data_IF_273097023117
#
_entry.id   IF_273097023117
#
_cell.length_a   1.000
_cell.length_b   1.000
_cell.length_c   1.000
_cell.angle_alpha   90.00
_cell.angle_beta   90.00
_cell.angle_gamma   90.00
#
_symmetry.space_group_name_H-M   'P 1'
#
loop_
_entity.id
_entity.type
_entity.pdbx_description
1 polymer ?
#
# COMPACT_ATOMS: atom_id res chain seq x y z
N UNK A 1 -3.58 21.80 32.37
CA UNK A 1 -2.65 22.18 32.63
C UNK A 1 -2.86 23.53 31.62
N UNK A 2 -2.97 23.01 30.31
CA UNK A 2 -2.32 24.07 29.21
C UNK A 2 -4.43 25.00 28.99
N UNK A 3 -5.28 24.82 29.89
CA UNK A 3 -6.55 25.36 29.98
C UNK A 3 -6.58 26.51 31.24
N UNK A 4 -6.05 26.32 32.09
CA UNK A 4 -6.15 27.57 33.36
C UNK A 4 -5.04 28.62 32.52
N UNK A 5 -3.61 28.59 32.03
CA UNK A 5 -3.19 29.48 31.76
C UNK A 5 -4.06 30.79 31.09
N UNK A 6 -4.73 30.15 29.79
CA UNK A 6 -5.60 31.44 29.14
C UNK A 6 -7.00 32.27 30.34
N UNK A 7 -6.72 31.88 31.30
CA UNK A 7 -7.49 32.18 32.18
C UNK A 7 -6.91 33.49 33.02
N UNK A 8 -6.10 33.52 33.49
CA UNK A 8 -5.38 34.65 34.20
C UNK A 8 -4.68 35.57 33.27
N UNK A 9 -4.98 35.35 32.17
CA UNK A 9 -3.98 36.04 30.92
C UNK A 9 -4.68 37.18 31.06
N UNK A 10 -6.12 37.06 30.39
CA UNK A 10 -7.70 37.51 30.20
C UNK A 10 -7.83 38.41 31.81
N UNK A 11 -7.68 37.93 32.71
CA UNK A 11 -8.13 38.62 34.03
C UNK A 11 -6.84 39.73 34.35
N UNK A 12 -5.66 39.87 33.41
CA UNK A 12 -4.19 40.75 33.93
C UNK A 12 -5.07 41.94 32.82
N UNK A 13 -5.51 41.82 31.69
CA UNK A 13 -5.70 42.34 30.14
C UNK A 13 -6.90 43.54 31.25
N UNK A 14 -7.72 43.08 32.12
CA UNK A 14 -8.91 44.15 32.25
C UNK A 14 -8.69 44.80 33.64
N UNK A 15 -7.36 45.10 34.51
CA UNK A 15 -6.19 45.86 35.46
C UNK A 15 -6.28 46.86 34.57
N UNK A 16 -5.86 47.33 33.95
CA UNK A 16 -4.81 48.24 32.86
C UNK A 16 -5.95 49.39 32.18
N UNK A 17 -7.48 49.14 32.48
CA UNK A 17 -8.02 50.04 31.30
C UNK A 17 -8.93 50.86 32.41
N UNK A 18 -8.61 51.89 33.12
CA UNK A 18 -9.06 52.75 34.06
C UNK A 18 -8.04 54.04 33.27
N UNK A 19 -9.02 55.21 33.03
CA UNK A 19 -8.23 56.30 32.89
C UNK A 19 -8.15 57.51 33.89
N UNK A 20 -7.08 58.16 34.06
CA UNK A 20 -6.87 58.98 35.48
C UNK A 20 -7.91 60.28 35.67
N UNK A 21 -8.37 60.48 36.62
CA UNK A 21 -8.96 61.54 36.55
C UNK A 21 -8.31 62.84 36.23
N UNK A 22 -9.02 63.66 35.33
CA UNK A 22 -8.32 64.95 34.67
C UNK A 22 -8.57 66.33 36.00
N UNK A 23 -7.21 66.19 37.16
CA UNK A 23 -7.55 67.40 37.83
C UNK A 23 -7.22 69.27 36.73
N UNK A 24 -8.14 69.99 36.89
CA UNK A 24 -7.64 71.45 36.44
C UNK A 24 -7.60 72.10 37.43
N UNK A 25 -6.42 72.73 37.31
CA UNK A 25 -5.59 73.72 38.31
C UNK A 25 -5.03 74.50 37.48
N UNK A 26 -5.05 76.01 37.80
CA UNK A 26 -4.49 77.32 37.16
C UNK A 26 -5.58 77.61 37.01
N UNK A 27 -6.06 78.77 37.85
CA UNK A 27 -6.77 80.28 37.50
C UNK A 27 -7.00 80.73 39.10
N UNK A 28 -5.21 81.25 39.06
CA UNK A 28 -5.22 81.99 40.12
C UNK A 28 -3.59 83.01 39.94
N UNK A 29 -4.08 84.35 39.35
CA UNK A 29 -3.29 84.96 39.35
C UNK A 29 -3.65 86.60 38.75
N UNK A 30 -4.64 87.57 38.60
CA UNK A 30 -4.83 88.87 38.70
C UNK A 30 -5.64 89.44 39.03
N UNK A 31 -5.38 89.49 40.66
CA UNK A 31 -6.25 89.92 42.00
C UNK A 31 -5.35 90.92 42.60
N UNK A 32 -4.60 91.75 41.67
CA UNK A 32 -3.53 92.35 42.92
C UNK A 32 -2.86 94.40 42.08
N UNK A 33 -4.07 94.36 41.19
CA UNK A 33 -3.61 95.86 40.72
C UNK A 33 -4.95 96.66 40.86
N UNK A 34 -5.41 96.58 41.78
CA UNK A 34 -6.50 97.50 42.05
C UNK A 34 -6.88 98.58 43.27
N UNK A 35 -5.65 98.08 44.16
CA UNK A 35 -5.97 98.61 45.73
C UNK A 35 -4.72 100.01 46.04
N UNK A 36 -4.28 100.14 44.73
CA UNK A 36 -2.59 101.56 45.37
C UNK A 36 -3.33 103.08 44.64
N UNK A 37 -4.67 103.37 43.86
CA UNK A 37 -5.47 104.45 43.40
C UNK A 37 -5.87 105.24 44.54
N UNK A 38 -6.74 104.42 45.57
CA UNK A 38 -7.33 105.46 46.76
C UNK A 38 -6.15 106.11 47.86
N UNK A 39 -5.52 105.36 48.43
CA UNK A 39 -4.13 105.69 48.77
C UNK A 39 -3.53 107.08 48.58
N UNK A 40 -3.19 107.32 47.35
CA UNK A 40 -2.42 108.33 47.08
C UNK A 40 -3.19 109.44 46.83
N UNK A 41 -4.71 109.36 46.54
CA UNK A 41 -5.61 110.75 46.01
C UNK A 41 -5.76 110.98 47.92
N UNK A 42 -6.07 110.22 48.81
CA UNK A 42 -6.27 111.18 50.09
C UNK A 42 -4.77 112.25 50.82
N UNK A 43 -3.76 111.12 50.38
CA UNK A 43 -2.06 111.89 50.94
C UNK A 43 -2.36 113.51 50.29
N UNK A 44 -2.72 113.75 49.05
CA UNK A 44 -2.56 114.42 48.44
C UNK A 44 -3.47 115.70 48.86
N UNK A 45 -4.88 115.03 48.75
CA UNK A 45 -6.00 116.24 49.45
C UNK A 45 -5.44 116.90 50.71
N UNK A 46 -5.19 115.97 51.90
CA UNK A 46 -4.38 116.29 53.01
C UNK A 46 -3.33 117.46 52.93
N UNK A 47 -2.44 117.01 51.84
CA UNK A 47 -1.21 117.91 52.02
C UNK A 47 -1.94 119.69 50.91
N UNK A 48 -3.00 119.51 50.29
CA UNK A 48 -3.26 120.75 49.76
C UNK A 48 -3.71 121.47 50.76
N UNK A 49 -4.84 120.56 51.49
CA UNK A 49 -5.18 121.80 52.95
C UNK A 49 -4.45 122.16 53.94
N UNK A 50 -3.34 121.49 54.19
CA UNK A 50 -2.74 121.71 55.15
C UNK A 50 -1.32 123.02 54.84
N UNK A 51 -1.44 122.87 53.47
CA UNK A 51 -0.69 124.26 52.51
C UNK A 51 -1.87 125.21 52.76
N UNK A 52 -2.64 125.21 52.47
CA UNK A 52 -3.94 125.99 52.65
C UNK A 52 -4.21 126.59 54.03
N UNK A 53 -4.09 125.73 54.92
CA UNK A 53 -4.38 126.44 56.57
C UNK A 53 -3.13 127.08 57.01
N UNK A 54 -1.87 126.74 56.48
CA UNK A 54 -0.57 127.48 56.60
C UNK A 54 -0.30 128.61 56.02
N UNK A 55 -0.93 128.62 54.83
CA UNK A 55 -1.05 130.22 54.17
C UNK A 55 -2.01 130.94 54.29
N UNK A 56 -2.82 130.70 55.38
CA UNK A 56 -4.36 131.29 56.31
C UNK A 56 -3.87 131.79 57.51
N UNK A 57 -2.89 131.46 58.33
CA UNK A 57 -2.76 132.13 59.49
C UNK A 57 -1.14 132.92 59.79
N UNK A 58 -0.63 132.98 58.83
CA UNK A 58 1.23 133.77 58.50
C UNK A 58 0.67 135.14 57.67
N UNK A 59 -0.32 135.70 57.67
CA UNK A 59 -0.28 137.13 57.68
C UNK A 59 -1.44 138.24 58.58
N UNK A 60 0.15 138.77 59.65
CA UNK A 60 -0.60 139.38 60.64
C UNK A 60 0.33 139.50 62.24
N UNK A 61 1.16 140.83 61.81
CA UNK A 61 1.65 141.44 63.39
C UNK A 61 3.08 141.54 63.21
N UNK A 62 3.87 142.51 63.23
CA UNK A 62 5.00 143.62 64.07
C UNK A 62 5.28 144.81 63.33
N UNK A 63 5.23 145.90 63.72
CA UNK A 63 4.95 146.46 64.94
C UNK A 63 6.83 146.92 65.53
N UNK A 64 7.01 147.75 65.17
CA UNK A 64 7.88 148.68 66.00
C UNK A 64 9.41 148.37 66.26
N UNK A 65 10.11 149.34 65.68
CA UNK A 65 11.85 149.63 66.05
C UNK A 65 12.13 149.49 67.64
N UNK A 66 13.19 149.31 67.40
CA UNK A 66 14.19 150.11 68.53
C UNK A 66 15.24 148.84 69.23
N UNK A 67 16.54 149.69 69.36
CA UNK A 67 17.63 148.83 68.37
C UNK A 67 18.32 148.38 69.93
N UNK A 68 19.25 147.11 69.46
CA UNK A 68 20.51 146.46 70.26
C UNK A 68 20.68 145.40 70.01
N UNK A 69 20.83 145.03 69.12
CA UNK A 69 21.54 143.92 68.40
C UNK A 69 22.73 143.26 67.09
N UNK A 70 23.16 143.89 66.90
CA UNK A 70 23.86 144.05 65.28
C UNK A 70 25.06 142.77 65.05
N UNK A 71 25.10 141.66 66.16
CA UNK A 71 26.39 141.14 66.28
C UNK A 71 25.78 139.93 65.91
N UNK A 72 24.25 139.66 66.16
CA UNK A 72 23.35 138.49 66.07
C UNK A 72 23.08 138.07 64.64
N UNK A 73 22.44 139.21 63.78
CA UNK A 73 22.10 139.26 62.90
C UNK A 73 23.91 138.71 61.81
N UNK A 74 24.70 139.48 62.15
CA UNK A 74 26.45 138.91 61.20
C UNK A 74 26.52 137.58 61.65
N UNK A 75 26.57 136.60 62.46
CA UNK A 75 26.32 135.52 62.60
C UNK A 75 25.34 134.75 62.04
N UNK A 76 23.99 135.49 62.24
CA UNK A 76 22.98 134.37 61.15
C UNK A 76 23.42 134.47 59.74
N UNK A 77 23.92 135.84 59.34
CA UNK A 77 24.49 135.68 57.93
C UNK A 77 25.60 134.67 57.48
N UNK A 78 26.25 134.67 58.35
CA UNK A 78 27.64 133.74 58.25
C UNK A 78 26.80 132.30 58.15
N UNK A 79 26.48 131.98 58.89
CA UNK A 79 25.97 130.75 59.48
C UNK A 79 24.29 130.24 57.92
N UNK A 80 23.97 131.52 57.32
CA UNK A 80 23.37 131.34 56.70
C UNK A 80 24.21 131.26 55.18
N UNK A 81 25.63 131.95 55.00
CA UNK A 81 26.39 131.71 54.11
C UNK A 81 26.85 129.95 54.05
N UNK A 82 27.31 129.82 54.84
CA UNK A 82 27.71 128.61 55.06
C UNK A 82 26.77 127.22 55.27
N UNK A 83 25.54 127.37 55.25
CA UNK A 83 24.07 126.70 55.13
C UNK A 83 24.02 126.69 53.36
N UNK A 84 23.96 127.57 53.13
CA UNK A 84 23.53 127.96 51.59
C UNK A 84 24.70 126.92 50.98
N UNK A 85 26.41 127.06 51.87
CA UNK A 85 27.42 126.63 50.56
C UNK A 85 27.10 124.81 50.80
N UNK A 86 27.13 124.62 52.36
CA UNK A 86 26.26 123.27 52.34
C UNK A 86 25.47 122.84 51.39
N UNK A 87 24.25 123.17 51.37
CA UNK A 87 23.23 123.06 50.40
C UNK A 87 23.84 122.75 48.88
N UNK A 88 24.73 124.30 48.48
CA UNK A 88 25.38 123.75 47.52
C UNK A 88 26.00 122.79 47.10
N UNK A 89 26.84 121.99 47.95
CA UNK A 89 27.65 120.97 47.96
C UNK A 89 27.03 120.04 48.16
N UNK A 90 25.78 119.61 49.33
CA UNK A 90 24.79 118.72 49.11
C UNK A 90 23.85 118.85 47.85
N UNK A 91 23.79 119.59 47.05
CA UNK A 91 23.13 119.26 45.65
C UNK A 91 24.06 118.95 44.66
N UNK A 92 25.63 119.13 44.57
CA UNK A 92 26.65 118.85 44.20
C UNK A 92 26.22 117.09 44.19
N UNK A 93 26.56 116.95 45.75
CA UNK A 93 26.69 115.64 46.00
C UNK A 93 25.68 114.51 44.99
N UNK A 94 24.04 115.26 45.62
CA UNK A 94 23.39 114.40 45.42
C UNK A 94 22.84 114.37 43.54
N UNK A 95 23.82 115.59 42.68
CA UNK A 95 24.24 115.52 41.40
C UNK A 95 24.65 114.50 40.56
N UNK A 96 25.79 113.91 41.56
CA UNK A 96 26.85 112.89 41.32
C UNK A 96 25.87 111.79 41.89
N UNK A 97 25.20 111.53 42.34
CA UNK A 97 24.76 110.62 42.96
C UNK A 97 23.18 110.14 42.26
N UNK A 98 22.94 111.39 41.63
CA UNK A 98 22.10 111.44 40.10
C UNK A 98 22.37 110.87 39.19
N UNK A 99 23.74 111.24 39.15
CA UNK A 99 24.22 110.32 37.87
C UNK A 99 24.42 109.10 37.95
N UNK A 100 25.48 108.50 39.05
CA UNK A 100 25.38 107.03 39.42
C UNK A 100 24.30 106.65 39.69
N UNK A 101 23.12 106.81 40.13
CA UNK A 101 21.47 106.15 40.22
C UNK A 101 21.52 106.04 38.54
N UNK A 102 21.40 107.07 37.68
CA UNK A 102 21.31 106.59 36.26
C UNK A 102 22.12 106.12 35.46
N UNK A 103 23.39 105.65 35.67
CA UNK A 103 24.13 104.86 35.49
C UNK A 103 24.40 103.69 35.53
N UNK A 104 23.84 103.13 37.63
CA UNK A 104 23.15 101.86 37.67
C UNK A 104 21.81 101.65 37.00
N UNK A 105 20.89 102.54 36.55
CA UNK A 105 19.70 101.97 36.03
C UNK A 105 19.87 101.36 34.61
N UNK A 106 20.48 102.34 33.94
CA UNK A 106 21.08 102.39 32.67
C UNK A 106 21.86 100.80 32.46
N UNK A 107 22.98 100.29 33.23
CA UNK A 107 23.27 99.35 33.08
C UNK A 107 22.13 98.01 33.46
N UNK A 108 21.80 98.08 34.79
CA UNK A 108 20.76 97.18 35.04
C UNK A 108 19.59 96.96 34.11
N UNK A 109 19.13 98.04 33.09
CA UNK A 109 18.27 97.50 32.12
C UNK A 109 18.45 97.06 30.76
N UNK A 110 20.12 97.07 30.60
CA UNK A 110 21.21 96.58 29.50
C UNK A 110 20.83 94.90 30.06
N UNK A 111 21.71 94.64 31.45
CA UNK A 111 21.70 93.35 31.68
C UNK A 111 20.57 92.29 31.78
N UNK A 112 19.00 93.34 32.08
CA UNK A 112 18.13 92.61 32.26
C UNK A 112 17.66 92.88 30.48
N UNK A 113 17.78 93.22 29.39
CA UNK A 113 17.91 93.18 28.37
C UNK A 113 18.58 92.19 27.58
N UNK A 114 19.61 91.76 27.88
CA UNK A 114 20.85 90.78 27.77
C UNK A 114 20.26 89.44 28.14
N UNK A 115 19.85 89.72 29.49
CA UNK A 115 19.62 88.65 29.96
C UNK A 115 18.12 88.28 29.51
N UNK A 116 16.87 88.83 29.29
CA UNK A 116 15.82 88.50 28.39
C UNK A 116 16.13 88.01 27.22
N UNK A 117 16.70 88.47 26.49
CA UNK A 117 17.56 87.65 24.97
C UNK A 117 18.31 86.58 25.15
N UNK A 118 19.13 86.19 25.89
CA UNK A 118 19.35 85.26 26.44
C UNK A 118 18.20 83.68 26.84
N UNK A 119 17.19 84.26 27.66
CA UNK A 119 16.24 83.37 27.86
C UNK A 119 16.22 82.91 26.62
N UNK A 120 15.37 83.82 26.11
CA UNK A 120 14.52 83.58 24.73
C UNK A 120 15.72 82.59 23.74
N UNK A 121 16.65 82.80 23.43
CA UNK A 121 17.31 82.06 22.52
C UNK A 121 17.47 80.53 22.96
N UNK A 122 17.68 80.27 24.68
CA UNK A 122 18.07 79.19 24.91
C UNK A 122 16.26 78.77 25.24
N UNK A 123 15.21 79.36 25.40
CA UNK A 123 13.98 78.69 24.70
C UNK A 123 13.63 78.57 23.32
N UNK A 124 14.50 79.00 22.36
CA UNK A 124 14.40 78.59 21.46
C UNK A 124 15.17 76.95 20.69
N UNK A 125 16.38 77.05 21.42
CA UNK A 125 17.21 76.32 21.60
C UNK A 125 16.39 74.93 21.91
N UNK A 126 15.96 74.80 23.47
CA UNK A 126 15.32 74.18 24.19
C UNK A 126 14.09 73.16 22.87
N UNK A 127 13.40 74.27 22.46
CA UNK A 127 12.03 73.77 21.65
C UNK A 127 12.26 73.56 20.44
N UNK A 128 13.80 73.32 19.47
CA UNK A 128 14.25 72.85 18.54
C UNK A 128 14.99 71.50 19.18
N UNK A 129 15.62 71.57 20.11
CA UNK A 129 15.86 70.21 20.90
C UNK A 129 14.96 69.05 21.11
N UNK A 130 13.86 69.72 21.74
CA UNK A 130 12.42 69.01 21.92
C UNK A 130 11.68 68.43 20.57
N UNK A 131 11.73 69.45 19.87
CA UNK A 131 11.12 68.79 18.20
C UNK A 131 11.92 67.70 17.64
N UNK A 132 13.38 67.89 17.38
CA UNK A 132 14.25 66.86 17.20
C UNK A 132 14.15 65.70 17.89
N UNK A 133 14.18 65.89 19.19
CA UNK A 133 13.77 64.49 20.06
C UNK A 133 12.92 63.57 19.98
N UNK A 134 11.58 64.73 19.51
CA UNK A 134 10.10 64.08 19.12
C UNK A 134 10.15 63.26 18.30
N UNK A 135 10.74 63.85 17.01
CA UNK A 135 11.21 63.52 15.63
C UNK A 135 11.60 62.12 15.63
N UNK A 136 12.57 62.31 16.26
CA UNK A 136 13.85 60.99 16.46
C UNK A 136 13.25 59.83 17.04
N UNK A 137 12.39 59.82 18.30
CA UNK A 137 11.57 59.27 19.03
C UNK A 137 10.24 58.82 17.98
N UNK A 138 9.87 59.46 17.18
CA UNK A 138 8.83 58.96 16.30
C UNK A 138 9.30 58.05 15.10
N UNK A 139 10.59 58.57 14.58
CA UNK A 139 11.33 57.74 13.55
C UNK A 139 11.70 56.14 14.58
N UNK A 140 12.17 56.10 15.51
CA UNK A 140 12.89 54.76 16.03
C UNK A 140 11.31 53.96 16.90
N UNK A 141 10.26 54.61 16.73
CA UNK A 141 9.01 54.01 16.96
C UNK A 141 8.26 53.26 16.34
N UNK A 142 8.40 53.75 14.73
CA UNK A 142 8.12 53.30 13.68
C UNK A 142 8.93 52.15 13.05
N UNK A 143 10.20 52.50 13.45
CA UNK A 143 11.25 51.48 13.00
C UNK A 143 11.31 50.02 13.73
N UNK A 144 11.04 50.23 14.89
CA UNK A 144 10.76 49.09 16.02
C UNK A 144 9.24 48.53 15.82
N UNK A 145 8.20 49.31 15.25
CA UNK A 145 7.03 48.51 14.60
C UNK A 145 7.02 48.05 13.73
N UNK A 146 8.33 48.68 12.95
CA UNK A 146 8.37 47.70 11.35
C UNK A 146 9.42 46.29 11.36
N UNK A 147 10.06 46.57 12.82
CA UNK A 147 11.18 45.35 12.36
C UNK A 147 10.24 44.21 13.45
N UNK A 148 9.04 44.64 14.57
CA UNK A 148 8.48 43.70 14.53
C UNK A 148 7.59 42.95 13.84
N UNK A 149 7.39 43.73 12.93
CA UNK A 149 5.96 42.76 12.01
C UNK A 149 7.07 41.80 10.79
N UNK A 150 8.44 42.69 10.71
CA UNK A 150 9.08 41.43 10.21
C UNK A 150 9.49 39.82 10.86
N UNK A 151 9.83 40.50 12.02
CA UNK A 151 9.92 39.03 13.12
C UNK A 151 9.07 38.14 13.20
N UNK A 152 7.20 38.57 13.31
CA UNK A 152 6.53 38.05 13.51
C UNK A 152 6.02 37.71 12.38
N UNK A 153 6.21 38.03 10.70
CA UNK A 153 6.30 37.70 9.72
C UNK A 153 7.07 36.49 9.74
N UNK A 154 8.22 36.38 9.66
CA UNK A 154 9.46 35.32 9.75
C UNK A 154 9.14 34.08 10.61
N UNK A 155 8.62 34.68 11.60
CA UNK A 155 8.17 33.26 12.89
C UNK A 155 7.09 32.39 12.06
N UNK A 156 6.20 33.33 11.72
CA UNK A 156 5.13 32.46 10.78
C UNK A 156 5.30 31.56 9.42
N UNK A 157 6.55 32.13 9.16
CA UNK A 157 7.22 31.53 7.99
C UNK A 157 8.13 29.95 8.75
N UNK A 158 8.98 30.20 9.59
CA UNK A 158 9.13 29.57 9.80
C UNK A 158 8.66 28.15 10.66
N UNK A 159 7.30 28.18 11.25
CA UNK A 159 6.65 27.71 11.97
C UNK A 159 5.88 26.74 10.88
N UNK A 160 5.45 27.16 9.61
CA UNK A 160 4.79 27.17 8.42
C UNK A 160 5.95 25.52 7.84
N UNK A 161 7.18 26.61 7.55
CA UNK A 161 8.13 25.27 7.20
C UNK A 161 8.57 24.32 7.93
N UNK A 162 8.59 24.49 9.63
CA UNK A 162 8.55 23.09 10.05
C UNK A 162 7.56 22.39 10.11
N UNK A 163 6.24 22.49 9.59
CA UNK A 163 5.22 22.33 9.58
C UNK A 163 4.99 20.89 8.47
N UNK A 164 5.60 21.50 7.08
CA UNK A 164 5.55 20.78 6.33
C UNK A 164 7.19 20.13 5.72
N UNK A 165 7.93 20.34 7.22
CA UNK A 165 9.55 19.34 7.08
C UNK A 165 8.75 18.49 8.22
N UNK A 166 7.78 18.27 9.31
CA UNK A 166 7.24 17.48 9.41
C UNK A 166 6.55 16.14 9.04
N UNK A 167 5.87 16.96 7.91
CA UNK A 167 4.83 16.25 7.01
C UNK A 167 5.40 15.38 6.17
N UNK A 168 6.62 16.01 5.32
CA UNK A 168 7.61 15.49 4.31
C UNK A 168 8.17 14.13 4.88
N UNK A 169 8.80 14.42 6.35
CA UNK A 169 9.62 13.42 6.80
C UNK A 169 8.30 12.13 7.28
N UNK A 170 7.25 12.35 8.35
CA UNK A 170 6.09 11.52 7.71
C UNK A 170 5.61 10.20 6.64
N UNK A 171 5.75 11.37 5.37
CA UNK A 171 5.72 10.75 4.13
C UNK A 171 6.85 9.85 3.73
N UNK A 172 7.88 10.31 4.22
CA UNK A 172 9.27 9.56 3.72
C UNK A 172 9.47 8.17 4.65
N UNK A 173 8.69 8.66 6.03
CA UNK A 173 8.91 7.00 6.58
C UNK A 173 7.82 6.42 5.94
N UNK A 174 6.64 6.51 5.69
CA UNK A 174 5.69 5.64 5.16
C UNK A 174 5.97 4.76 3.86
N UNK A 175 7.13 5.67 2.88
CA UNK A 175 7.24 5.20 1.47
C UNK A 175 8.26 4.47 2.15
N UNK A 176 9.32 4.35 3.04
CA UNK A 176 10.33 3.27 3.70
C UNK A 176 9.50 2.34 3.61
N UNK A 177 8.57 2.23 4.42
CA UNK A 177 7.93 0.92 5.40
C UNK A 177 7.08 -0.12 3.98
N UNK A 178 6.66 0.91 3.12
CA UNK A 178 5.98 0.29 1.65
C UNK A 178 6.71 -0.17 1.07
N UNK A 179 8.04 0.23 0.72
CA UNK A 179 9.06 -0.11 0.34
C UNK A 179 9.96 -1.51 0.98
N UNK A 180 9.90 -1.74 2.03
CA UNK A 180 10.20 -2.62 2.42
C UNK A 180 9.02 -3.78 2.72
N UNK A 181 7.83 -3.43 2.75
CA UNK A 181 6.96 -4.41 2.29
C UNK A 181 7.02 -5.34 1.10
N UNK A 182 6.84 -4.49 -0.17
CA UNK A 182 7.20 -4.71 -1.42
C UNK A 182 8.48 -5.54 -1.48
N UNK A 183 9.32 -4.75 -0.85
CA UNK A 183 10.77 -6.23 -0.80
C UNK A 183 10.40 -7.34 -0.39
N UNK A 184 9.68 -7.51 0.45
CA UNK A 184 9.73 -9.07 1.15
C UNK A 184 8.55 -9.57 0.64
N UNK A 185 7.15 -8.93 -0.05
CA UNK A 185 6.60 -9.49 -0.87
C UNK A 185 7.21 -10.02 -2.38
N UNK A 186 8.37 -9.25 -2.93
CA UNK A 186 9.19 -9.68 -3.99
C UNK A 186 10.06 -10.93 -3.54
N UNK A 187 10.58 -10.97 -2.89
CA UNK A 187 11.10 -11.88 -2.03
C UNK A 187 10.26 -13.53 -1.88
N UNK A 188 9.42 -12.87 -1.55
CA UNK A 188 8.07 -14.56 -1.68
C UNK A 188 7.89 -14.96 -2.98
N UNK A 189 7.35 -13.82 -3.79
CA UNK A 189 7.52 -14.16 -4.57
C UNK A 189 8.29 -15.19 -5.87
N UNK A 190 9.48 -15.04 -5.41
CA UNK A 190 10.84 -15.34 -5.83
C UNK A 190 10.77 -16.94 -5.66
N UNK A 191 10.54 -17.23 -4.50
CA UNK A 191 10.40 -18.03 -3.50
C UNK A 191 9.41 -19.02 -4.15
N UNK A 192 8.10 -18.82 -4.05
CA UNK A 192 7.44 -19.27 -4.86
C UNK A 192 7.77 -19.68 -6.30
N UNK A 193 7.90 -18.71 -7.20
CA UNK A 193 8.29 -18.82 -8.62
C UNK A 193 9.70 -19.96 -8.91
N UNK A 194 10.46 -20.17 -8.16
CA UNK A 194 11.63 -21.44 -7.61
C UNK A 194 10.63 -22.86 -7.41
N UNK A 195 10.43 -22.84 -6.60
CA UNK A 195 9.31 -24.19 -6.11
C UNK A 195 8.58 -24.39 -7.08
N UNK A 196 7.83 -23.55 -8.11
CA UNK A 196 7.44 -24.10 -9.15
C UNK A 196 7.98 -24.63 -9.95
N UNK A 197 9.26 -24.09 -10.23
CA UNK A 197 10.21 -24.35 -11.30
C UNK A 197 10.51 -25.76 -11.09
N UNK A 198 10.73 -25.85 -9.94
CA UNK A 198 11.12 -27.60 -8.99
C UNK A 198 10.38 -28.97 -9.43
N UNK A 199 8.77 -28.08 -9.63
CA UNK A 199 7.64 -28.67 -9.49
C UNK A 199 7.43 -29.00 -10.89
N UNK A 200 7.85 -28.60 -11.89
CA UNK A 200 7.60 -28.62 -13.14
C UNK A 200 9.09 -29.69 -13.82
N UNK A 201 9.93 -29.41 -13.08
CA UNK A 201 11.19 -30.24 -13.90
C UNK A 201 11.09 -31.86 -13.24
N UNK A 202 10.41 -31.85 -12.21
CA UNK A 202 9.68 -33.05 -11.18
C UNK A 202 9.18 -33.66 -12.44
N UNK A 203 7.73 -33.12 -12.68
CA UNK A 203 7.14 -33.99 -13.61
C UNK A 203 7.33 -33.96 -15.06
N UNK A 204 8.54 -33.10 -15.33
CA UNK A 204 9.11 -33.48 -16.78
C UNK A 204 9.94 -34.75 -16.80
N UNK A 205 10.50 -35.10 -15.04
CA UNK A 205 11.21 -36.55 -15.12
C UNK A 205 10.28 -37.67 -14.99
N UNK A 206 8.92 -37.24 -14.25
CA UNK A 206 7.66 -38.63 -14.11
C UNK A 206 6.96 -38.41 -15.93
N UNK A 207 7.37 -37.91 -16.16
CA UNK A 207 6.51 -38.00 -17.80
C UNK A 207 7.53 -38.76 -18.34
N UNK A 208 9.01 -38.40 -18.78
CA UNK A 208 9.94 -39.29 -18.87
C UNK A 208 10.16 -40.68 -19.19
N UNK A 209 9.74 -40.97 -17.51
CA UNK A 209 10.11 -41.91 -16.98
C UNK A 209 8.58 -43.49 -17.77
N UNK A 210 7.78 -42.78 -17.62
CA UNK A 210 6.61 -42.93 -17.94
C UNK A 210 6.16 -43.13 -19.23
N UNK A 211 6.81 -42.88 -20.30
CA UNK A 211 7.00 -42.64 -21.57
C UNK A 211 7.88 -43.98 -22.13
N UNK A 212 9.40 -44.00 -21.24
CA UNK A 212 9.76 -45.22 -21.01
C UNK A 212 9.55 -46.13 -20.94
N UNK A 213 8.70 -46.62 -19.78
CA UNK A 213 7.65 -47.83 -19.53
C UNK A 213 6.45 -48.14 -20.01
N UNK A 214 6.02 -47.27 -21.04
CA UNK A 214 4.81 -47.42 -22.22
C UNK A 214 5.48 -48.11 -23.31
N UNK A 215 6.91 -47.71 -23.75
CA UNK A 215 7.74 -48.17 -24.94
C UNK A 215 8.12 -49.60 -24.82
N UNK A 216 8.57 -49.71 -23.32
CA UNK A 216 9.31 -51.14 -22.86
C UNK A 216 7.78 -51.91 -23.09
N UNK A 217 6.48 -51.57 -22.31
CA UNK A 217 5.20 -52.13 -22.29
C UNK A 217 5.15 -52.58 -24.04
N UNK A 218 4.86 -51.76 -24.87
CA UNK A 218 4.54 -51.71 -26.27
C UNK A 218 5.21 -52.95 -26.90
N UNK A 219 6.81 -52.87 -26.57
CA UNK A 219 7.74 -53.69 -26.96
C UNK A 219 6.89 -55.66 -26.57
N UNK A 220 6.94 -55.25 -25.21
CA UNK A 220 6.22 -56.46 -24.84
C UNK A 220 5.24 -57.55 -24.95
N UNK A 221 4.62 -56.38 -25.63
CA UNK A 221 3.28 -56.85 -25.86
C UNK A 221 3.20 -57.02 -27.99
N UNK A 222 4.43 -56.74 -28.42
CA UNK A 222 4.72 -57.35 -29.81
C UNK A 222 5.45 -58.47 -29.64
N UNK A 223 5.87 -58.49 -28.69
CA UNK A 223 7.09 -60.00 -28.74
C UNK A 223 5.59 -60.99 -28.37
N UNK A 224 4.94 -60.52 -27.31
CA UNK A 224 3.90 -61.61 -26.83
C UNK A 224 2.87 -62.17 -28.00
N UNK A 225 2.70 -60.98 -28.75
CA UNK A 225 1.85 -61.30 -30.23
C UNK A 225 2.41 -62.33 -30.65
N UNK A 226 3.93 -61.88 -31.38
CA UNK A 226 4.75 -62.68 -32.15
C UNK A 226 4.14 -64.30 -31.96
N UNK A 227 5.03 -64.41 -30.14
CA UNK A 227 4.82 -65.50 -30.04
C UNK A 227 3.53 -66.35 -29.64
N UNK A 228 2.17 -65.65 -29.88
CA UNK A 228 1.09 -66.34 -29.72
C UNK A 228 1.00 -66.59 -31.49
N UNK A 229 1.10 -65.59 -32.56
CA UNK A 229 1.21 -66.21 -34.10
C UNK A 229 1.97 -66.96 -33.89
N UNK A 230 3.44 -67.36 -33.52
CA UNK A 230 3.83 -68.66 -33.84
C UNK A 230 3.36 -70.13 -33.50
N UNK A 231 3.05 -69.80 -32.28
CA UNK A 231 2.63 -70.83 -31.45
C UNK A 231 1.06 -71.44 -32.20
N UNK A 232 0.63 -70.42 -32.08
CA UNK A 232 -0.86 -70.83 -33.61
C UNK A 232 0.02 -71.57 -34.88
N UNK A 233 0.54 -71.08 -35.55
CA UNK A 233 1.23 -71.98 -36.77
C UNK A 233 1.75 -73.16 -36.59
N UNK A 234 2.52 -73.42 -35.71
CA UNK A 234 2.89 -74.46 -34.70
C UNK A 234 1.84 -75.59 -34.34
N UNK A 235 0.58 -75.40 -33.83
CA UNK A 235 -0.33 -75.84 -33.84
C UNK A 235 -0.75 -76.59 -35.42
N UNK A 236 -0.99 -75.38 -35.97
CA UNK A 236 -0.91 -75.68 -37.29
C UNK A 236 -1.08 -77.10 -38.24
N UNK A 237 0.66 -77.26 -37.95
CA UNK A 237 1.89 -77.94 -38.50
C UNK A 237 1.69 -78.84 -37.85
N UNK A 238 0.98 -78.93 -36.26
CA UNK A 238 1.27 -80.05 -35.88
C UNK A 238 -0.73 -80.73 -36.10
N UNK A 239 -1.37 -79.94 -36.56
CA UNK A 239 -2.79 -80.55 -36.72
C UNK A 239 -2.75 -81.03 -38.51
N UNK A 240 -1.97 -80.74 -39.19
CA UNK A 240 -1.46 -80.84 -40.42
C UNK A 240 -0.47 -82.33 -40.15
N UNK A 241 0.37 -82.74 -39.65
CA UNK A 241 1.12 -83.93 -39.38
C UNK A 241 0.02 -85.07 -38.50
N UNK A 242 -0.84 -84.51 -37.82
CA UNK A 242 -1.38 -85.68 -37.13
C UNK A 242 -2.31 -86.29 -38.00
N UNK A 243 -3.10 -85.13 -39.56
CA UNK A 243 -3.88 -85.78 -40.21
C UNK A 243 -3.62 -86.72 -41.00
N UNK A 244 -1.93 -86.44 -41.35
CA UNK A 244 -1.37 -86.96 -42.12
C UNK A 244 -1.15 -88.52 -41.91
N UNK A 245 -0.69 -88.21 -40.39
CA UNK A 245 -0.38 -89.77 -39.96
C UNK A 245 -1.71 -90.70 -39.87
N UNK A 246 -3.24 -89.93 -39.51
CA UNK A 246 -4.09 -90.67 -39.41
C UNK A 246 -4.71 -90.59 -40.69
N UNK A 247 -4.18 -90.49 -41.88
CA UNK A 247 -4.50 -90.95 -43.33
C UNK A 247 -3.50 -92.30 -43.75
N UNK A 248 -2.36 -92.20 -43.12
CA UNK A 248 -1.40 -93.26 -43.14
C UNK A 248 -1.81 -94.51 -42.27
N UNK A 249 -2.07 -94.36 -41.36
CA UNK A 249 -2.53 -95.26 -40.53
C UNK A 249 -3.99 -96.28 -41.28
N UNK A 250 -4.51 -95.42 -41.65
CA UNK A 250 -5.96 -95.52 -42.40
C UNK A 250 -5.59 -96.64 -43.83
N UNK A 251 -4.82 -95.99 -44.33
CA UNK A 251 -4.26 -97.02 -45.50
C UNK A 251 -3.85 -97.99 -45.35
N UNK A 252 -2.84 -98.11 -44.05
CA UNK A 252 -1.97 -99.68 -44.01
C UNK A 252 -3.31 -100.42 -43.03
N UNK A 253 -4.37 -100.01 -42.53
CA UNK A 253 -5.19 -100.98 -41.90
C UNK A 253 -6.04 -101.58 -42.89
N UNK A 254 -6.46 -100.61 -43.69
CA UNK A 254 -7.34 -101.28 -44.73
C UNK A 254 -6.24 -102.20 -45.86
N UNK A 255 -4.96 -101.80 -46.09
CA UNK A 255 -4.40 -102.72 -46.67
C UNK A 255 -4.05 -103.98 -46.27
N UNK A 256 -4.16 -104.15 -44.89
CA UNK A 256 -3.04 -105.11 -43.97
C UNK A 256 -4.92 -105.92 -43.72
N UNK A 257 -6.39 -105.52 -43.55
CA UNK A 257 -7.44 -106.39 -43.62
C UNK A 257 -7.82 -107.29 -44.75
N UNK A 258 -7.20 -106.16 -46.15
CA UNK A 258 -7.80 -106.40 -47.12
C UNK A 258 -6.85 -106.15 -48.51
N UNK A 259 -5.40 -107.25 -48.48
CA UNK A 259 -4.30 -106.89 -49.19
C UNK A 259 -4.82 -107.41 -51.18
N UNK A 260 -5.78 -107.48 -51.27
CA UNK A 260 -6.31 -107.83 -52.41
C UNK A 260 -7.41 -107.38 -53.12
N UNK A 261 -7.49 -106.29 -52.86
CA UNK A 261 -8.88 -105.44 -52.65
C UNK A 261 -7.99 -103.85 -52.58
N UNK A 262 -8.68 -103.01 -52.93
CA UNK A 262 -8.48 -101.46 -53.46
C UNK A 262 -9.95 -100.70 -53.24
N UNK A 263 -9.61 -99.48 -53.13
CA UNK A 263 -10.95 -98.51 -53.03
C UNK A 263 -11.92 -98.76 -51.88
N UNK A 264 -13.20 -99.04 -52.27
CA UNK A 264 -14.22 -99.03 -51.32
C UNK A 264 -14.96 -100.67 -51.09
N UNK A 265 -14.53 -101.50 -52.00
CA UNK A 265 -13.95 -103.29 -51.74
C UNK A 265 -13.15 -103.70 -50.98
N UNK A 266 -12.07 -103.03 -50.80
CA UNK A 266 -11.34 -102.88 -49.48
C UNK A 266 -11.59 -102.42 -47.75
N UNK A 267 -12.77 -101.44 -48.03
CA UNK A 267 -13.30 -101.02 -46.70
C UNK A 267 -14.49 -101.96 -46.24
N UNK A 268 -15.18 -102.20 -47.37
CA UNK A 268 -16.16 -103.26 -47.09
C UNK A 268 -15.53 -104.87 -46.69
N UNK A 269 -14.82 -105.31 -47.13
CA UNK A 269 -13.91 -106.52 -46.33
C UNK A 269 -13.45 -106.32 -45.01
N UNK A 270 -12.80 -104.83 -44.59
CA UNK A 270 -12.34 -104.36 -43.88
C UNK A 270 -13.42 -104.34 -42.45
N UNK A 271 -14.64 -103.68 -43.15
CA UNK A 271 -15.53 -103.76 -42.34
C UNK A 271 -16.23 -105.02 -41.91
N UNK A 272 -16.24 -106.32 -42.93
CA UNK A 272 -17.11 -107.60 -42.43
C UNK A 272 -16.09 -108.21 -41.31
N UNK A 273 -14.38 -108.44 -41.45
CA UNK A 273 -13.47 -108.64 -40.82
C UNK A 273 -13.74 -108.36 -39.39
N UNK A 274 -13.30 -107.22 -39.51
CA UNK A 274 -14.06 -106.22 -37.98
C UNK A 274 -15.16 -106.51 -37.32
N UNK A 275 -16.09 -107.25 -37.82
CA UNK A 275 -17.44 -107.35 -37.69
C UNK A 275 -18.18 -106.26 -36.87
N UNK A 276 -17.60 -104.82 -38.00
CA UNK A 276 -18.50 -103.42 -37.52
C UNK A 276 -19.87 -103.59 -36.50
N UNK A 277 -20.76 -104.15 -37.97
CA UNK A 277 -22.12 -104.34 -37.91
C UNK A 277 -22.19 -105.31 -36.42
N UNK A 278 -21.95 -106.55 -36.58
CA UNK A 278 -22.68 -106.96 -35.77
C UNK A 278 -22.56 -106.72 -34.41
N UNK A 279 -21.45 -106.00 -34.21
CA UNK A 279 -20.70 -105.49 -32.63
C UNK A 279 -21.36 -104.21 -32.44
N UNK A 280 -21.61 -103.30 -33.39
CA UNK A 280 -22.62 -102.47 -32.95
C UNK A 280 -23.98 -102.03 -31.77
N UNK A 281 -24.66 -103.48 -32.62
CA UNK A 281 -25.37 -103.39 -31.30
C UNK A 281 -25.53 -104.13 -29.89
N UNK A 282 -24.23 -105.01 -30.05
CA UNK A 282 -23.76 -104.86 -28.68
C UNK A 282 -22.42 -103.99 -27.83
N UNK A 283 -22.48 -102.95 -28.41
CA UNK A 283 -21.64 -101.91 -27.85
C UNK A 283 -22.42 -100.96 -27.40
N UNK A 284 -23.85 -100.76 -28.17
CA UNK A 284 -24.36 -99.61 -27.56
C UNK A 284 -25.12 -99.52 -26.57
N UNK A 285 -25.36 -100.64 -25.83
CA UNK A 285 -25.48 -100.38 -24.37
C UNK A 285 -24.57 -99.73 -23.57
N UNK A 286 -23.14 -100.03 -23.86
CA UNK A 286 -21.81 -99.81 -23.08
C UNK A 286 -21.68 -98.50 -23.18
N UNK A 287 -22.52 -97.54 -24.33
CA UNK A 287 -21.54 -96.50 -25.02
C UNK A 287 -22.70 -95.22 -23.84
N UNK A 288 -21.85 -94.36 -23.10
CA UNK A 288 -22.00 -93.57 -22.12
C UNK A 288 -22.12 -92.08 -22.75
N UNK A 289 -23.52 -91.65 -22.54
CA UNK A 289 -24.15 -90.15 -23.40
C UNK A 289 -24.51 -90.10 -24.24
N UNK A 290 -25.36 -89.08 -24.42
CA UNK A 290 -26.31 -89.22 -25.73
C UNK A 290 -25.84 -89.08 -27.06
N UNK A 291 -24.52 -88.40 -27.04
CA UNK A 291 -23.76 -87.82 -28.38
C UNK A 291 -23.08 -89.32 -28.73
N UNK A 292 -22.88 -89.80 -28.36
CA UNK A 292 -22.19 -91.34 -28.18
C UNK A 292 -23.27 -92.52 -28.65
N UNK A 293 -24.48 -92.43 -28.23
CA UNK A 293 -25.56 -93.36 -28.61
C UNK A 293 -25.84 -92.73 -30.27
N UNK A 294 -25.97 -91.41 -30.26
CA UNK A 294 -26.25 -91.31 -31.79
C UNK A 294 -25.30 -90.88 -32.74
N UNK A 295 -24.21 -90.64 -32.34
CA UNK A 295 -22.97 -91.03 -33.34
C UNK A 295 -23.12 -92.64 -33.88
N UNK A 296 -23.18 -93.78 -32.74
CA UNK A 296 -23.58 -95.00 -32.65
C UNK A 296 -24.53 -95.42 -34.07
N UNK A 297 -25.56 -95.07 -33.84
CA UNK A 297 -26.78 -95.14 -34.25
C UNK A 297 -26.46 -94.31 -35.94
N UNK A 298 -26.36 -93.34 -35.97
CA UNK A 298 -25.39 -92.77 -37.48
C UNK A 298 -24.94 -93.70 -37.72
N UNK A 299 -23.21 -94.26 -37.46
CA UNK A 299 -22.52 -95.15 -37.63
C UNK A 299 -22.92 -96.22 -38.09
N UNK A 300 -24.19 -97.03 -37.63
CA UNK A 300 -24.65 -98.47 -37.86
C UNK A 300 -25.13 -98.13 -39.41
N UNK A 301 -26.45 -96.93 -39.88
CA UNK A 301 -26.91 -96.70 -40.92
C UNK A 301 -26.15 -96.65 -42.17
N UNK A 302 -24.63 -96.35 -41.88
CA UNK A 302 -23.55 -96.18 -42.54
C UNK A 302 -23.00 -97.30 -43.05
N UNK A 303 -22.58 -98.02 -41.99
CA UNK A 303 -21.89 -99.21 -41.95
C UNK A 303 -23.11 -100.26 -42.62
N UNK A 304 -24.20 -100.10 -42.04
CA UNK A 304 -25.20 -101.18 -43.48
C UNK A 304 -25.46 -100.60 -44.78
N UNK A 305 -25.17 -99.75 -45.16
CA UNK A 305 -24.90 -98.51 -46.40
C UNK A 305 -23.85 -99.53 -47.31
N UNK A 306 -22.44 -99.04 -46.34
CA UNK A 306 -21.61 -99.81 -47.40
C UNK A 306 -21.09 -101.04 -47.21
N UNK A 307 -21.80 -102.12 -45.95
CA UNK A 307 -22.24 -103.35 -46.56
C UNK A 307 -22.88 -104.19 -47.65
N UNK A 308 -23.93 -102.90 -47.96
CA UNK A 308 -24.62 -102.90 -49.42
C UNK A 308 -24.32 -102.38 -50.94
N UNK A 309 -23.16 -101.02 -50.30
CA UNK A 309 -23.13 -100.55 -51.67
C UNK A 309 -22.23 -101.13 -52.45
N UNK A 310 -22.98 -100.96 -54.11
CA UNK A 310 -22.12 -101.68 -55.04
C UNK A 310 -20.96 -101.03 -55.67
N UNK A 311 -19.75 -101.65 -55.15
CA UNK A 311 -18.36 -101.01 -55.55
C UNK A 311 -18.39 -100.52 -57.28
N UNK A 312 -19.52 -101.55 -58.00
CA UNK A 312 -19.07 -101.12 -59.03
C UNK A 312 -20.51 -100.03 -59.58
N UNK A 313 -21.18 -99.54 -58.84
CA UNK A 313 -21.84 -97.95 -59.19
C UNK A 313 -20.96 -97.10 -58.83
N UNK A 314 -20.49 -95.75 -59.37
CA UNK A 314 -19.55 -95.12 -59.41
C UNK A 314 -20.41 -94.02 -58.70
N UNK A 315 -22.10 -94.07 -58.79
CA UNK A 315 -22.75 -93.05 -58.29
C UNK A 315 -22.98 -93.22 -56.79
N UNK A 316 -23.18 -94.18 -56.60
CA UNK A 316 -23.41 -94.99 -55.19
C UNK A 316 -22.19 -94.66 -54.21
N UNK A 317 -20.91 -94.88 -55.03
CA UNK A 317 -19.73 -94.99 -54.41
C UNK A 317 -20.14 -93.38 -54.48
N UNK A 318 -19.88 -92.17 -55.05
CA UNK A 318 -19.49 -90.97 -55.06
C UNK A 318 -20.41 -90.58 -53.87
N UNK A 319 -21.66 -90.84 -53.76
CA UNK A 319 -22.73 -90.57 -53.39
C UNK A 319 -22.41 -91.01 -51.16
N UNK A 320 -22.43 -92.24 -51.32
CA UNK A 320 -21.51 -92.92 -50.22
C UNK A 320 -19.84 -92.32 -49.62
N UNK A 321 -19.27 -91.93 -50.53
CA UNK A 321 -18.11 -91.06 -50.40
C UNK A 321 -18.54 -89.59 -49.88
N UNK A 322 -19.90 -89.07 -50.42
CA UNK A 322 -19.98 -87.55 -49.84
C UNK A 322 -20.23 -87.97 -48.53
N UNK A 323 -20.91 -88.80 -48.13
CA UNK A 323 -21.76 -89.06 -46.86
C UNK A 323 -20.73 -89.51 -45.75
N UNK A 324 -19.61 -90.56 -46.15
CA UNK A 324 -18.93 -90.42 -45.31
C UNK A 324 -17.83 -89.72 -44.86
N UNK A 325 -17.08 -88.57 -45.67
CA UNK A 325 -16.60 -87.62 -46.14
C UNK A 325 -17.01 -86.28 -45.42
N UNK A 326 -18.76 -86.75 -44.76
CA UNK A 326 -18.85 -85.47 -44.10
C UNK A 326 -18.22 -85.02 -42.85
N UNK A 327 -17.58 -84.00 -42.81
CA UNK A 327 -17.04 -83.40 -41.46
C UNK A 327 -18.14 -83.24 -40.09
N UNK A 328 -19.67 -83.13 -40.28
CA UNK A 328 -20.21 -83.52 -39.54
C UNK A 328 -20.24 -84.69 -38.32
N UNK A 329 -19.58 -86.31 -39.39
CA UNK A 329 -19.67 -87.51 -38.45
C UNK A 329 -18.08 -87.65 -38.14
N UNK A 330 -17.44 -87.19 -39.11
CA UNK A 330 -15.73 -87.53 -37.93
C UNK A 330 -16.01 -86.26 -37.17
N UNK A 331 -16.15 -85.66 -37.04
CA UNK A 331 -16.06 -84.47 -35.85
C UNK A 331 -17.35 -85.10 -34.71
N UNK A 332 -18.42 -86.25 -34.54
CA UNK A 332 -19.26 -86.20 -34.01
C UNK A 332 -18.12 -87.54 -33.20
N UNK A 333 -17.15 -88.34 -34.23
CA UNK A 333 -17.02 -89.92 -33.21
C UNK A 333 -15.53 -88.86 -32.85
N UNK A 334 -14.86 -87.78 -33.05
CA UNK A 334 -13.92 -87.29 -32.33
C UNK A 334 -14.21 -86.84 -31.36
N UNK A 335 -15.20 -86.27 -31.32
CA UNK A 335 -16.31 -85.39 -29.95
C UNK A 335 -16.19 -86.52 -29.10
N UNK A 336 -16.79 -87.35 -29.42
CA UNK A 336 -17.24 -88.84 -28.49
C UNK A 336 -15.84 -89.54 -28.10
N UNK A 337 -14.86 -89.60 -28.83
CA UNK A 337 -13.50 -90.03 -28.12
C UNK A 337 -12.42 -88.77 -27.69
N UNK A 338 -13.00 -87.86 -27.61
CA UNK A 338 -12.38 -86.68 -26.88
C UNK A 338 -12.48 -86.48 -25.46
N UNK A 339 -13.78 -86.94 -25.56
CA UNK A 339 -14.59 -86.85 -23.90
C UNK A 339 -14.04 -88.08 -23.40
N UNK A 340 -13.05 -89.22 -23.84
CA UNK A 340 -12.39 -90.16 -23.14
C UNK A 340 -13.40 -90.98 -22.00
N UNK A 341 -14.85 -90.31 -22.35
CA UNK A 341 -16.02 -91.49 -21.15
C UNK A 341 -16.18 -92.80 -21.60
N UNK A 342 -16.06 -93.26 -23.25
CA UNK A 342 -16.22 -94.21 -23.39
C UNK A 342 -15.63 -95.34 -22.64
N UNK A 343 -16.02 -96.75 -22.89
CA UNK A 343 -15.43 -97.94 -22.50
C UNK A 343 -14.66 -98.03 -23.52
N UNK A 344 -13.15 -99.00 -23.49
CA UNK A 344 -11.90 -99.00 -24.02
C UNK A 344 -12.86 -100.01 -25.34
N UNK A 345 -13.78 -100.94 -25.57
CA UNK A 345 -14.28 -101.53 -26.46
C UNK A 345 -15.43 -100.58 -27.39
N UNK A 346 -15.58 -99.73 -26.88
CA UNK A 346 -16.46 -98.52 -27.45
C UNK A 346 -15.85 -97.71 -28.51
N UNK A 347 -14.67 -96.94 -27.26
CA UNK A 347 -13.13 -96.13 -27.98
C UNK A 347 -12.65 -97.03 -29.44
N UNK A 348 -12.39 -98.54 -29.23
CA UNK A 348 -11.46 -98.99 -29.91
C UNK A 348 -12.61 -99.17 -31.62
N UNK A 349 -14.07 -99.52 -31.04
CA UNK A 349 -14.66 -99.98 -32.21
C UNK A 349 -14.75 -98.18 -32.95
N UNK A 350 -14.99 -97.34 -32.11
CA UNK A 350 -15.23 -96.03 -33.08
C UNK A 350 -14.16 -95.63 -33.77
N UNK A 351 -12.72 -96.20 -32.95
CA UNK A 351 -11.45 -95.73 -34.24
C UNK A 351 -11.30 -96.60 -35.37
N UNK A 352 -11.74 -98.51 -34.90
CA UNK A 352 -11.98 -98.73 -36.06
C UNK A 352 -13.11 -98.82 -37.15
N UNK A 353 -13.87 -98.85 -37.31
CA UNK A 353 -15.14 -97.82 -37.91
C UNK A 353 -14.74 -96.37 -39.00
N UNK A 354 -13.71 -95.14 -37.96
CA UNK A 354 -13.05 -94.58 -38.52
C UNK A 354 -12.45 -94.50 -39.15
N UNK A 355 -11.40 -95.65 -38.97
CA UNK A 355 -10.20 -95.62 -40.29
C UNK A 355 -10.91 -96.30 -41.01
N UNK A 356 -11.87 -97.25 -41.21
CA UNK A 356 -12.41 -97.99 -42.24
C UNK A 356 -12.94 -97.10 -43.40
N UNK A 357 -13.78 -96.31 -42.52
CA UNK A 357 -14.70 -94.85 -43.43
C UNK A 357 -13.62 -93.71 -43.86
N UNK A 358 -12.68 -93.51 -43.40
CA UNK A 358 -11.76 -92.37 -43.63
C UNK A 358 -10.60 -93.14 -44.74
N UNK A 359 -10.06 -94.37 -44.41
CA UNK A 359 -9.07 -94.95 -45.18
C UNK A 359 -9.65 -94.70 -46.22
N UNK A 360 -8.51 -94.03 -47.53
CA UNK A 360 -8.58 -94.12 -48.55
C UNK A 360 -9.63 -93.59 -49.94
N UNK A 361 -9.60 -92.46 -50.07
CA UNK A 361 -10.17 -91.78 -51.25
C UNK A 361 -9.13 -91.74 -52.04
N UNK A 362 -7.67 -92.17 -51.98
CA UNK A 362 -6.88 -92.15 -53.10
C UNK A 362 -6.16 -93.51 -52.81
N UNK A 363 -6.70 -94.70 -53.63
CA UNK A 363 -5.86 -96.10 -54.06
C UNK A 363 -6.14 -95.54 -55.58
N UNK A 364 -6.05 -94.91 -56.16
CA UNK A 364 -5.92 -94.96 -57.85
C UNK A 364 -4.36 -95.45 -58.45
#
# INVERSE_FOLDING_TARGET
>A
MLRQWGAEEAAQRYRYAQPPPRRSAVGWTFRVIATWSAAVATVLIAVAVAVMLFNYMHRGGGVTTAPAASKDIDRLKADLAKAQDEVKALRAERAEDGKLLAGLTARLSDQESRFLAQVSDLEGELEKLRKGSAAEKAKLTDEVKRLAGQLDAQLKELTAAGAELAKAKAELTNAKAELTNAKAELVAARAEAADSARQVDDLRKRLAAAADELDRAAKTQRDALAASQQAAKELAALKARHATMLDSFARLYVSAVAPDQSGWAARQRAARVAQLLPRCPQLRPSARGEAAARAMDKLEVLLIRLELLDTSDDRAVRSFAALASSEELAGEIEAVLAAGEQPPAVQKWLLEVRLILTGAERVT
#
